data_IF_283792773992
#
_entry.id   IF_283792773992
#
_cell.length_a   1.000
_cell.length_b   1.000
_cell.length_c   1.000
_cell.angle_alpha   90.00
_cell.angle_beta   90.00
_cell.angle_gamma   90.00
#
_symmetry.space_group_name_H-M   'P 1'
#
loop_
_entity.id
_entity.type
_entity.pdbx_description
1 polymer ?
#
# COMPACT_ATOMS: atom_id res chain seq x y z
N UNK A 1 23.34 7.78 14.56
CA UNK A 1 22.71 6.75 14.64
C UNK A 1 21.19 7.47 13.34
N UNK A 2 21.12 8.58 13.94
CA UNK A 2 19.97 9.78 12.86
C UNK A 2 20.17 9.64 11.29
N UNK A 3 21.35 9.93 11.26
CA UNK A 3 22.00 10.00 9.35
C UNK A 3 22.07 8.61 8.94
N UNK A 4 22.63 7.62 9.94
CA UNK A 4 22.62 6.25 9.68
C UNK A 4 21.58 5.45 8.68
N UNK A 5 20.37 5.85 9.70
CA UNK A 5 19.05 5.28 9.18
C UNK A 5 18.38 6.00 7.91
N UNK A 6 18.80 7.18 7.72
CA UNK A 6 18.35 7.99 6.75
C UNK A 6 18.94 7.38 5.70
N UNK A 7 20.43 7.29 5.63
CA UNK A 7 21.25 6.69 4.24
C UNK A 7 20.64 5.49 4.28
N UNK A 8 20.50 4.44 4.83
CA UNK A 8 19.93 2.88 5.09
C UNK A 8 18.48 3.48 4.32
N UNK A 9 17.36 3.88 4.64
CA UNK A 9 16.49 4.21 3.57
C UNK A 9 16.52 4.95 2.46
N UNK A 10 17.41 5.97 2.11
CA UNK A 10 17.59 6.35 0.83
C UNK A 10 17.93 4.89 -0.10
N UNK A 11 19.16 4.01 0.52
CA UNK A 11 20.06 3.23 -0.37
C UNK A 11 18.60 2.10 -0.56
N UNK A 12 17.68 2.19 0.43
CA UNK A 12 17.01 0.66 0.21
C UNK A 12 15.65 1.00 -0.32
N UNK A 13 15.10 2.12 -0.59
CA UNK A 13 14.03 3.19 -0.99
C UNK A 13 14.40 2.72 -2.31
N UNK A 14 15.52 3.11 -2.81
CA UNK A 14 16.37 3.48 -4.29
C UNK A 14 16.25 2.46 -4.97
N UNK A 15 16.83 1.35 -4.66
CA UNK A 15 17.22 -0.13 -4.33
C UNK A 15 15.86 -0.65 -4.81
N UNK A 16 14.53 -0.82 -4.32
CA UNK A 16 13.03 -1.73 -3.94
C UNK A 16 12.49 -0.37 -5.71
N UNK A 17 12.91 1.40 -5.66
CA UNK A 17 12.18 1.75 -6.54
C UNK A 17 12.75 1.49 -7.81
N UNK A 18 14.29 0.95 -8.15
CA UNK A 18 14.88 0.59 -9.58
C UNK A 18 14.17 -0.63 -9.69
N UNK A 19 14.48 -1.47 -8.67
CA UNK A 19 14.12 -2.96 -9.25
C UNK A 19 12.46 -2.99 -9.56
N UNK A 20 11.24 -2.43 -8.89
CA UNK A 20 9.85 -2.19 -9.25
C UNK A 20 9.92 -1.30 -10.57
N UNK A 21 10.83 -0.42 -10.61
CA UNK A 21 10.60 0.16 -11.89
C UNK A 21 11.00 -0.73 -13.22
N UNK A 22 11.89 -1.51 -12.74
CA UNK A 22 12.11 -2.71 -13.78
C UNK A 22 10.86 -3.87 -14.35
N UNK A 23 10.40 -4.13 -13.25
CA UNK A 23 9.48 -4.96 -13.03
C UNK A 23 8.13 -4.52 -13.52
N UNK A 24 8.01 -3.19 -13.94
CA UNK A 24 6.72 -2.88 -14.19
C UNK A 24 5.96 -2.20 -13.16
N UNK A 25 6.46 -2.58 -11.81
CA UNK A 25 5.28 -2.03 -10.81
C UNK A 25 5.42 -0.46 -10.71
N UNK A 26 6.45 0.08 -10.64
CA UNK A 26 6.15 1.79 -10.68
C UNK A 26 6.89 2.88 -11.81
N UNK A 27 6.03 3.99 -12.13
CA UNK A 27 6.84 4.56 -13.47
C UNK A 27 7.92 5.00 -12.79
N UNK A 28 8.75 5.89 -13.68
CA UNK A 28 9.77 7.28 -13.61
C UNK A 28 9.47 7.84 -12.01
N UNK A 29 7.33 8.47 -12.59
CA UNK A 29 7.96 9.42 -11.22
C UNK A 29 7.26 8.58 -9.56
N UNK A 30 6.68 7.52 -10.40
CA UNK A 30 6.60 6.42 -9.00
C UNK A 30 8.07 6.40 -7.91
N UNK A 31 9.30 6.04 -8.93
CA UNK A 31 10.29 5.80 -8.07
C UNK A 31 10.94 6.82 -7.09
N UNK A 32 10.84 8.81 -7.56
CA UNK A 32 10.57 9.23 -6.81
C UNK A 32 9.91 9.28 -5.86
N UNK A 33 8.45 8.90 -6.19
CA UNK A 33 7.64 8.82 -4.54
C UNK A 33 8.29 7.69 -3.78
N UNK A 34 8.43 6.68 -3.85
CA UNK A 34 9.37 5.50 -3.33
C UNK A 34 10.13 6.02 -2.68
N UNK A 35 11.22 6.67 -3.44
CA UNK A 35 12.40 7.45 -2.43
C UNK A 35 11.97 8.43 -1.24
N UNK A 36 11.06 9.30 -1.51
CA UNK A 36 10.59 9.87 -0.50
C UNK A 36 9.61 9.42 0.57
N UNK A 37 8.63 8.60 -0.02
CA UNK A 37 8.17 7.89 1.09
C UNK A 37 8.88 6.39 1.90
N UNK A 38 9.61 5.88 1.40
CA UNK A 38 10.71 4.75 2.08
C UNK A 38 11.87 5.72 2.67
N UNK A 39 12.50 6.34 2.04
CA UNK A 39 13.48 7.32 3.34
C UNK A 39 12.85 8.15 4.26
N UNK A 40 11.77 8.33 4.39
CA UNK A 40 11.15 9.44 5.45
C UNK A 40 10.67 8.28 6.61
N UNK A 41 9.79 7.38 5.85
CA UNK A 41 9.24 6.40 6.56
C UNK A 41 10.16 5.21 7.63
N UNK A 42 11.56 5.12 6.92
CA UNK A 42 12.73 4.61 7.52
C UNK A 42 13.19 5.21 8.45
N UNK A 43 13.75 6.12 7.77
CA UNK A 43 14.83 7.00 8.50
C UNK A 43 13.85 7.30 9.84
N UNK A 44 12.49 7.73 9.87
CA UNK A 44 11.71 8.65 10.93
C UNK A 44 11.25 7.36 12.13
N UNK A 45 10.97 6.22 11.36
CA UNK A 45 10.29 5.08 12.16
C UNK A 45 10.69 4.01 12.52
N UNK A 46 11.73 3.57 11.54
CA UNK A 46 12.86 2.52 12.00
C UNK A 46 12.17 1.46 11.69
N UNK A 47 13.11 0.31 11.89
CA UNK A 47 12.74 -0.79 11.09
C UNK A 47 11.76 -1.22 10.81
N UNK A 48 10.78 -1.84 11.77
CA UNK A 48 9.12 -2.21 12.28
C UNK A 48 8.28 -1.14 10.79
N UNK A 49 8.38 -0.02 10.58
CA UNK A 49 7.85 1.01 10.33
C UNK A 49 8.06 0.68 8.54
N UNK A 50 9.25 0.91 8.23
CA UNK A 50 10.06 0.51 6.61
C UNK A 50 9.81 -0.51 6.61
N UNK A 51 10.19 -1.77 6.93
CA UNK A 51 9.24 -3.11 6.66
C UNK A 51 8.19 -3.38 6.42
N UNK A 52 7.36 -3.09 7.09
CA UNK A 52 5.71 -2.77 7.00
C UNK A 52 5.43 -2.38 5.73
N UNK A 53 5.91 -0.97 5.45
CA UNK A 53 5.70 -0.57 4.18
C UNK A 53 6.30 -1.25 3.10
N UNK A 54 7.58 -2.09 3.41
CA UNK A 54 7.97 -2.55 2.01
C UNK A 54 7.20 -3.90 1.45
N UNK A 55 6.31 -5.04 3.09
CA UNK A 55 5.23 -5.79 2.93
C UNK A 55 4.15 -5.12 2.05
N UNK A 56 3.52 -3.96 2.76
CA UNK A 56 2.36 -3.66 1.44
C UNK A 56 3.02 -3.59 0.59
N UNK A 57 4.26 -2.60 -0.12
CA UNK A 57 4.39 -2.32 -1.54
C UNK A 57 4.68 -3.84 -2.30
N UNK A 58 5.38 -4.69 -1.25
CA UNK A 58 5.76 -6.02 -2.51
C UNK A 58 4.57 -7.03 -2.18
N UNK A 59 3.93 -6.76 -1.45
CA UNK A 59 2.29 -8.16 -1.68
C UNK A 59 1.66 -7.05 -2.52
N UNK A 60 1.49 -5.87 -2.57
CA UNK A 60 0.41 -5.11 -3.51
C UNK A 60 0.95 -5.44 -4.59
N UNK A 61 2.26 -5.21 -5.05
CA UNK A 61 2.86 -5.56 -6.16
C UNK A 61 2.62 -6.96 -7.08
N UNK A 62 3.03 -7.48 -6.04
CA UNK A 62 2.94 -9.34 -6.53
C UNK A 62 1.03 -9.44 -6.79
N UNK A 63 -0.15 -8.75 -6.13
CA UNK A 63 -1.44 -9.09 -6.41
C UNK A 63 -1.38 -8.33 -7.87
N UNK A 64 -1.19 -6.93 -8.06
CA UNK A 64 -1.06 -6.27 -9.21
C UNK A 64 -0.63 -7.00 -10.55
N UNK A 65 0.09 -8.40 -10.55
CA UNK A 65 0.70 -8.62 -11.46
C UNK A 65 0.18 -9.94 -11.70
N UNK A 66 -0.54 -10.65 -10.39
CA UNK A 66 -1.32 -11.64 -10.45
C UNK A 66 -2.97 -11.92 -11.61
N UNK A 67 -2.62 -12.44 -12.40
CA UNK A 67 -3.57 -12.61 -13.41
C UNK A 67 -4.02 -11.45 -14.11
N UNK A 68 -3.16 -10.80 -14.68
CA UNK A 68 -3.05 -9.43 -15.19
C UNK A 68 -4.36 -9.30 -16.48
N UNK A 69 -3.98 -10.37 -17.16
CA UNK A 69 -4.73 -10.70 -18.45
C UNK A 69 -5.72 -11.14 -18.46
N UNK A 70 -6.60 -12.04 -17.14
CA UNK A 70 -7.95 -12.26 -16.77
C UNK A 70 -8.42 -10.88 -16.35
N UNK A 71 -7.61 -10.50 -15.44
CA UNK A 71 -8.29 -8.78 -15.08
C UNK A 71 -8.71 -7.99 -15.72
N UNK A 72 -7.97 -7.88 -17.27
CA UNK A 72 -7.99 -6.40 -18.40
C UNK A 72 -9.36 -7.11 -19.12
N UNK A 73 -9.48 -8.47 -19.10
CA UNK A 73 -10.13 -9.26 -19.84
C UNK A 73 -11.59 -8.68 -19.25
N UNK A 74 -11.76 -8.64 -18.08
CA UNK A 74 -13.45 -8.57 -16.91
C UNK A 74 -13.73 -7.28 -16.85
N UNK A 75 -12.71 -6.65 -16.72
CA UNK A 75 -13.08 -4.83 -16.22
C UNK A 75 -12.18 -4.17 -17.34
N UNK A 76 -12.57 -4.25 -19.05
CA UNK A 76 -12.01 -3.92 -20.01
C UNK A 76 -10.89 -2.64 -19.40
N UNK A 77 -10.83 -1.34 -20.70
CA UNK A 77 -9.97 0.17 -20.09
C UNK A 77 -10.08 0.30 -18.70
N UNK A 78 -10.97 0.60 -17.77
CA UNK A 78 -11.06 0.36 -16.51
C UNK A 78 -9.90 -0.10 -16.01
N UNK A 79 -9.06 -0.84 -15.84
CA UNK A 79 -7.73 -1.73 -15.56
C UNK A 79 -6.67 -1.10 -16.49
N UNK A 80 -6.71 -0.95 -17.71
CA UNK A 80 -6.22 -0.48 -19.03
C UNK A 80 -4.96 0.60 -18.66
N UNK A 81 -4.86 1.48 -17.58
CA UNK A 81 -4.41 2.29 -16.69
C UNK A 81 -3.18 1.38 -16.39
N UNK A 82 -2.61 0.88 -16.46
CA UNK A 82 -1.26 -0.37 -16.20
C UNK A 82 -1.09 -0.47 -14.75
N UNK A 83 -0.30 -1.40 -14.72
CA UNK A 83 -0.13 -1.98 -12.78
C UNK A 83 1.02 -1.07 -12.59
N UNK A 84 1.46 0.08 -12.96
CA UNK A 84 2.73 0.53 -12.88
C UNK A 84 2.29 1.91 -11.86
N UNK A 85 2.48 2.20 -10.43
CA UNK A 85 1.98 3.19 -9.83
C UNK A 85 3.27 4.48 -9.89
N UNK A 86 2.12 5.79 -10.20
CA UNK A 86 2.94 6.76 -9.84
C UNK A 86 3.03 7.80 -8.98
N UNK A 87 3.81 8.16 -9.13
CA UNK A 87 3.71 9.44 -7.96
C UNK A 87 2.40 9.75 -7.17
N UNK A 88 1.75 9.89 -8.13
CA UNK A 88 0.40 10.12 -7.10
C UNK A 88 -0.51 9.23 -6.28
N UNK A 89 -0.21 7.98 -6.89
CA UNK A 89 -0.66 6.68 -6.61
C UNK A 89 0.38 6.26 -5.06
N UNK A 90 1.65 6.39 -5.64
CA UNK A 90 2.04 6.02 -4.18
C UNK A 90 1.92 7.55 -2.82
N UNK A 91 1.57 8.72 -3.30
CA UNK A 91 1.46 9.27 -2.55
C UNK A 91 0.11 9.68 -1.93
N UNK A 92 -0.96 8.60 -2.50
CA UNK A 92 -2.19 8.16 -2.26
C UNK A 92 -2.21 7.34 -1.21
N UNK A 93 -1.50 6.06 -1.50
CA UNK A 93 -1.42 4.98 -0.77
C UNK A 93 -0.59 5.13 0.52
N UNK A 94 0.76 6.11 0.55
CA UNK A 94 1.74 5.92 1.34
C UNK A 94 1.74 7.08 1.95
N UNK A 95 1.07 8.47 1.27
CA UNK A 95 1.80 9.65 1.83
C UNK A 95 0.76 10.01 3.65
N UNK A 96 0.14 9.79 3.74
CA UNK A 96 -0.79 9.81 5.47
C UNK A 96 -0.16 8.81 5.92
N UNK A 97 0.83 7.70 5.84
CA UNK A 97 1.92 6.97 6.52
C UNK A 97 3.18 7.43 6.94
N UNK A 98 3.57 8.38 5.56
CA UNK A 98 4.74 8.90 5.72
C UNK A 98 4.58 10.33 6.76
N UNK A 99 3.72 10.69 6.38
CA UNK A 99 3.46 12.07 7.40
C UNK A 99 3.06 11.63 8.71
N UNK A 100 3.01 10.80 9.20
CA UNK A 100 3.08 10.16 10.66
C UNK A 100 4.09 9.97 11.13
N UNK A 101 5.11 8.80 10.28
CA UNK A 101 6.23 8.66 10.46
C UNK A 101 6.86 9.77 10.67
N UNK A 102 6.46 11.25 10.24
CA UNK A 102 7.77 12.39 10.21
C UNK A 102 7.42 12.88 11.52
N UNK A 103 5.66 13.07 12.00
CA UNK A 103 5.07 13.60 13.15
C UNK A 103 5.58 12.63 14.42
N UNK A 104 5.94 11.52 14.21
CA UNK A 104 5.78 10.50 15.20
C UNK A 104 7.30 10.64 15.96
N UNK A 105 8.25 11.41 15.14
CA UNK A 105 9.47 11.73 15.40
C UNK A 105 9.80 12.85 16.12
N UNK A 106 9.00 13.88 15.69
CA UNK A 106 9.16 15.18 15.72
C UNK A 106 8.30 15.78 16.83
N UNK A 107 7.47 15.02 17.08
CA UNK A 107 6.69 15.24 18.63
C UNK A 107 7.13 14.83 19.96
N UNK A 108 7.45 16.40 20.41
CA UNK A 108 7.44 15.46 22.27
C UNK A 108 6.52 15.34 23.26
N UNK A 109 4.90 15.19 22.17
CA UNK A 109 4.09 14.38 23.03
C UNK A 109 3.94 13.38 23.33
N UNK A 110 4.03 12.25 24.24
CA UNK A 110 4.00 11.06 24.36
C UNK A 110 2.30 10.66 23.80
N UNK A 111 1.39 11.55 23.89
CA UNK A 111 0.36 11.21 23.61
C UNK A 111 0.12 10.84 21.94
N UNK A 112 0.76 12.08 21.18
CA UNK A 112 0.48 12.39 20.10
C UNK A 112 1.39 11.38 19.23
N UNK A 113 2.52 10.89 19.33
CA UNK A 113 3.21 9.96 19.32
C UNK A 113 2.80 8.48 19.03
N UNK A 114 2.07 7.97 20.41
CA UNK A 114 1.02 6.86 20.33
C UNK A 114 -0.52 7.04 19.17
N UNK A 115 -1.30 8.55 18.99
CA UNK A 115 -1.96 8.27 18.23
C UNK A 115 -0.76 8.35 16.61
N UNK A 116 0.39 8.52 16.44
CA UNK A 116 1.01 8.96 14.66
C UNK A 116 1.12 6.78 14.90
N UNK A 117 1.18 6.45 15.88
CA UNK A 117 1.58 5.49 15.55
C UNK A 117 0.62 3.89 15.09
N UNK A 118 -0.81 4.80 16.28
CA UNK A 118 -1.81 4.30 15.29
C UNK A 118 -2.30 4.40 14.61
N UNK A 119 -2.44 5.38 14.38
CA UNK A 119 -2.47 6.20 12.81
C UNK A 119 -1.95 5.83 11.83
N UNK A 120 -0.51 5.40 11.64
CA UNK A 120 0.22 5.11 10.83
C UNK A 120 -0.23 3.24 10.36
N UNK A 121 -0.42 2.54 11.20
CA UNK A 121 -0.93 1.39 11.12
C UNK A 121 -2.07 0.91 10.52
N UNK A 122 -2.84 1.77 11.05
CA UNK A 122 -4.46 2.16 10.47
C UNK A 122 -4.29 2.50 8.94
N UNK A 123 -3.36 3.41 8.29
CA UNK A 123 -3.34 4.15 6.94
C UNK A 123 -2.86 3.15 6.23
N UNK A 124 -1.56 2.45 6.59
CA UNK A 124 -1.29 1.00 6.11
C UNK A 124 -1.70 -0.29 5.98
N UNK A 125 -2.81 -0.27 6.94
CA UNK A 125 -3.38 -1.17 6.58
C UNK A 125 -5.05 -1.25 5.84
N UNK A 126 -5.27 -0.08 6.06
CA UNK A 126 -6.49 0.78 5.00
C UNK A 126 -6.03 0.37 3.46
N UNK A 127 -4.83 0.83 2.99
CA UNK A 127 -4.01 0.95 1.52
C UNK A 127 -3.78 -0.70 1.15
N UNK A 128 -3.51 -1.49 2.27
CA UNK A 128 -3.02 -2.97 1.76
C UNK A 128 -4.46 -3.67 1.84
N UNK A 129 -5.70 -3.43 2.38
CA UNK A 129 -7.05 -3.66 2.30
C UNK A 129 -7.54 -3.47 1.24
N UNK A 130 -7.48 -2.23 1.02
CA UNK A 130 -7.73 -1.28 -0.34
C UNK A 130 -7.45 -2.22 -1.71
N UNK A 131 -6.33 -1.97 -1.74
CA UNK A 131 -5.13 -2.43 -2.86
C UNK A 131 -5.05 -4.44 -3.04
N UNK A 132 -5.57 -5.23 -2.07
CA UNK A 132 -5.76 -6.52 -2.08
C UNK A 132 -7.87 -6.50 -2.56
N UNK A 133 -8.05 -6.07 -2.05
CA UNK A 133 -9.97 -6.24 -2.68
C UNK A 133 -9.91 -5.66 -3.70
N UNK A 134 -9.33 -4.55 -4.51
CA UNK A 134 -9.56 -4.72 -5.73
C UNK A 134 -8.68 -5.40 -6.93
N UNK A 135 -7.56 -5.88 -6.50
CA UNK A 135 -6.62 -6.53 -7.41
C UNK A 135 -6.98 -8.19 -7.20
N UNK A 136 -7.80 -8.51 -6.01
CA UNK A 136 -8.82 -9.84 -6.12
C UNK A 136 -10.18 -10.04 -6.18
N UNK A 137 -10.65 -8.94 -5.60
CA UNK A 137 -12.25 -8.69 -5.86
C UNK A 137 -12.64 -8.59 -7.34
N UNK A 138 -12.39 -8.79 -8.46
CA UNK A 138 -12.13 -8.04 -9.74
C UNK A 138 -11.96 -9.81 -10.44
N UNK A 139 -11.17 -10.52 -10.14
CA UNK A 139 -11.55 -11.94 -10.38
C UNK A 139 -12.87 -12.92 -9.60
N UNK A 140 -13.31 -12.05 -9.20
CA UNK A 140 -14.96 -12.61 -7.95
C UNK A 140 -15.55 -13.14 -9.35
N UNK A 141 -16.39 -14.92 -9.08
CA UNK A 141 -17.06 -14.98 -10.05
C UNK A 141 -18.30 -14.38 -9.88
N UNK A 142 -18.61 -13.27 -8.98
CA UNK A 142 -19.72 -12.81 -8.23
C UNK A 142 -19.90 -11.79 -9.03
N UNK A 143 -20.97 -10.70 -9.93
CA UNK A 143 -21.26 -9.82 -9.80
C UNK A 143 -21.19 -8.93 -9.32
N UNK A 144 -20.26 -7.51 -9.05
CA UNK A 144 -19.89 -6.68 -7.72
C UNK A 144 -21.36 -5.71 -7.49
N UNK A 145 -21.75 -5.50 -6.10
CA UNK A 145 -22.75 -4.71 -5.87
C UNK A 145 -22.25 -3.42 -5.17
N UNK A 146 -23.10 -2.32 -5.78
CA UNK A 146 -22.57 -1.03 -5.11
C UNK A 146 -22.59 -1.21 -3.84
N UNK A 147 -21.90 -0.30 -2.73
CA UNK A 147 -21.42 -0.51 -1.00
C UNK A 147 -22.57 0.39 -0.59
N UNK A 148 -23.07 1.26 -1.54
CA UNK A 148 -24.20 2.15 -1.02
C UNK A 148 -25.70 1.70 -1.48
N UNK A 149 -25.95 1.03 -2.49
CA UNK A 149 -27.52 0.95 -3.18
C UNK A 149 -27.71 -0.74 -3.16
N UNK A 150 -26.64 -1.29 -3.57
CA UNK A 150 -26.51 -3.29 -3.42
C UNK A 150 -26.92 -3.37 -4.89
N UNK A 151 -27.27 -2.50 -5.91
CA UNK A 151 -27.18 -2.39 -7.34
C UNK A 151 -26.01 -2.97 -8.00
N UNK A 152 -26.83 -4.42 -8.53
CA UNK A 152 -25.21 -5.16 -9.39
C UNK A 152 -24.65 -3.89 -10.57
N UNK A 153 -23.33 -4.07 -10.25
CA UNK A 153 -22.51 -3.07 -11.17
C UNK A 153 -21.68 -3.80 -12.31
N UNK A 154 -21.41 -3.24 -13.52
CA UNK A 154 -20.33 -4.25 -13.96
C UNK A 154 -18.94 -3.45 -13.52
N UNK A 155 -17.73 -5.11 -13.38
CA UNK A 155 -16.30 -5.27 -12.50
C UNK A 155 -16.08 -3.98 -13.05
N UNK A 156 -14.63 -3.81 -12.28
CA UNK A 156 -14.18 -2.37 -12.03
C UNK A 156 -15.07 -1.03 -11.55
N UNK A 157 -15.77 -1.06 -11.16
CA UNK A 157 -17.15 -0.03 -10.90
C UNK A 157 -16.38 0.68 -9.59
N UNK A 158 -16.28 1.73 -9.51
CA UNK A 158 -15.94 2.79 -8.29
C UNK A 158 -16.92 2.08 -7.07
N UNK A 159 -16.48 2.16 -5.97
CA UNK A 159 -17.87 1.82 -4.68
C UNK A 159 -18.71 -0.43 -5.33
N UNK A 160 -17.60 -0.86 -6.09
CA UNK A 160 -18.22 -2.28 -6.11
C UNK A 160 -17.60 -3.23 -5.26
N UNK A 161 -18.51 -3.89 -4.62
CA UNK A 161 -17.98 -4.89 -3.17
C UNK A 161 -18.75 -5.81 -3.88
N UNK A 162 -17.49 -7.18 -4.28
CA UNK A 162 -17.60 -8.38 -3.98
C UNK A 162 -17.55 -9.75 -2.95
N UNK A 163 -17.59 -10.54 -2.45
CA UNK A 163 -17.50 -11.60 -1.73
C UNK A 163 -15.64 -11.47 -1.44
N UNK A 164 -15.17 -11.87 -2.66
CA UNK A 164 -14.13 -12.22 -2.70
C UNK A 164 -13.14 -10.97 -2.44
N UNK A 165 -13.55 -10.02 -3.00
CA UNK A 165 -12.76 -8.74 -2.49
C UNK A 165 -12.98 -8.29 -1.11
N UNK A 166 -14.24 -8.71 -0.40
CA UNK A 166 -14.70 -7.80 0.80
C UNK A 166 -13.47 -9.19 2.20
N UNK A 167 -13.68 -10.55 1.28
CA UNK A 167 -12.65 -11.06 2.34
C UNK A 167 -11.30 -10.70 2.22
N UNK A 168 -10.42 -10.29 0.81
CA UNK A 168 -9.64 -9.65 0.73
C UNK A 168 -9.15 -8.52 1.01
N UNK A 169 -10.18 -7.63 1.43
CA UNK A 169 -10.10 -6.74 2.61
C UNK A 169 -9.68 -7.10 3.73
N UNK A 170 -10.42 -7.81 4.30
CA UNK A 170 -10.01 -8.48 5.62
C UNK A 170 -8.94 -8.88 6.00
N UNK A 171 -8.55 -9.68 4.78
CA UNK A 171 -7.14 -10.62 4.96
C UNK A 171 -6.45 -9.59 4.81
N UNK A 172 -6.51 -8.56 3.71
CA UNK A 172 -4.85 -7.41 3.83
C UNK A 172 -4.80 -7.01 4.52
N UNK A 173 -6.00 -6.29 5.74
CA UNK A 173 -5.82 -5.38 7.02
C UNK A 173 -5.14 -6.07 8.16
N UNK A 174 -5.82 -7.22 8.30
CA UNK A 174 -5.16 -8.52 9.14
C UNK A 174 -3.59 -8.66 9.02
N UNK A 175 -3.12 -9.05 7.92
CA UNK A 175 -2.18 -9.27 7.66
C UNK A 175 -0.98 -8.14 7.79
N UNK A 176 -1.36 -7.13 7.16
CA UNK A 176 -0.58 -5.16 8.11
C UNK A 176 -0.45 -5.34 9.55
N UNK A 177 -1.36 -5.97 9.94
CA UNK A 177 -1.25 -5.52 11.65
C UNK A 177 -0.89 -6.45 11.99
N UNK A 178 -0.70 -7.66 11.76
CA UNK A 178 -0.17 -8.78 12.24
C UNK A 178 1.57 -8.75 11.88
N UNK A 179 2.02 -8.01 10.61
CA UNK A 179 3.21 -8.04 10.32
C UNK A 179 4.09 -7.26 11.41
N UNK A 180 3.25 -5.90 10.80
CA UNK A 180 3.64 -4.69 11.53
C UNK A 180 4.19 -4.94 13.50
N UNK A 181 2.67 -6.02 13.92
CA UNK A 181 2.99 -6.28 15.26
C UNK A 181 4.33 -7.48 15.32
N UNK A 182 4.73 -7.81 14.85
CA UNK A 182 5.85 -9.39 14.71
C UNK A 182 7.15 -8.23 14.75
N UNK A 183 7.41 -7.16 13.49
CA UNK A 183 8.19 -6.27 13.65
C UNK A 183 8.56 -5.75 14.55
N UNK A 184 7.28 -4.70 15.67
CA UNK A 184 7.29 -4.63 16.82
C UNK A 184 8.43 -5.31 18.33
N UNK A 185 8.11 -6.20 18.11
CA UNK A 185 8.69 -7.85 18.83
C UNK A 185 10.33 -7.88 18.88
N UNK A 186 10.63 -7.62 17.75
CA UNK A 186 12.08 -8.12 17.00
C UNK A 186 12.81 -6.84 17.57
#
# INVERSE_FOLDING_TARGET
MRGTMLLFGLLLSSTIGLIAYRRRSLSRSGIAGAIVTGTTTFGMGGWPWGLSLVFFFVSSSILSHFRVRDKANIADDKFSKGSRRDFAQVAANGGVATLLALSYRLTPSHFLRRLCLMGYVGALATATADTWATELGVLSPHRPRLVTTGKVVAPGTSGGITPLGTAATAAGALAQGTVFWLLQRC
#
